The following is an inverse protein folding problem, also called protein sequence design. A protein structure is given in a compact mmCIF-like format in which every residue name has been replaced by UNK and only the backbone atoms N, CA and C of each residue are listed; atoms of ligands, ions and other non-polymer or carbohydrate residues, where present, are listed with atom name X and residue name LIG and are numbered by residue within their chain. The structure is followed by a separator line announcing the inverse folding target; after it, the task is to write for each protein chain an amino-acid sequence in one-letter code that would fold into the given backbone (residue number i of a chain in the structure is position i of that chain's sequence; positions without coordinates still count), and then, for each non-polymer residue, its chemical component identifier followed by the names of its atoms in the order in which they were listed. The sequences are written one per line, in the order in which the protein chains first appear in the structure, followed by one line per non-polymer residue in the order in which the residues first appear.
data_IF_055636439944
#
_entry.id   IF_055636439944
#
_cell.length_a   1.000
_cell.length_b   1.000
_cell.length_c   1.000
_cell.angle_alpha   90.00
_cell.angle_beta   90.00
_cell.angle_gamma   90.00
#
_symmetry.space_group_name_H-M   'P 1'
#
loop_
_entity.id
_entity.type
_entity.pdbx_description
1 polymer ?
#
# COMPACT_ATOMS: atom_id res chain seq x y z
N UNK A 1 8.94 21.70 12.53
CA UNK A 1 8.00 22.41 12.06
C UNK A 1 7.77 22.37 10.33
N UNK A 2 6.97 21.36 10.12
CA UNK A 2 6.68 21.06 8.42
C UNK A 2 5.41 21.88 8.19
N UNK A 3 5.98 23.55 8.43
CA UNK A 3 4.74 24.31 7.60
C UNK A 3 4.39 23.98 6.12
N UNK A 4 2.85 23.78 6.33
CA UNK A 4 2.36 23.72 4.77
C UNK A 4 2.34 22.21 3.80
N UNK A 5 1.16 21.44 3.46
CA UNK A 5 0.90 20.48 2.65
C UNK A 5 1.51 21.10 0.93
N UNK A 6 2.86 21.22 0.79
CA UNK A 6 3.30 21.79 -0.53
C UNK A 6 3.93 20.37 -1.37
N UNK A 7 3.43 19.85 -1.79
CA UNK A 7 3.87 18.90 -3.03
C UNK A 7 5.67 19.00 -3.23
N UNK A 8 6.90 18.80 -2.86
CA UNK A 8 7.83 18.93 -3.22
C UNK A 8 8.29 19.04 -5.07
N UNK A 9 7.62 17.69 -5.23
CA UNK A 9 7.47 17.37 -6.68
C UNK A 9 7.28 18.92 -7.60
N UNK A 10 6.12 19.47 -7.32
CA UNK A 10 5.80 20.51 -8.09
C UNK A 10 7.32 21.74 -8.55
N UNK A 11 8.39 21.76 -7.44
CA UNK A 11 9.52 22.27 -7.78
C UNK A 11 10.32 22.13 -8.59
N UNK A 12 9.63 20.68 -8.94
CA UNK A 12 10.78 19.76 -9.89
C UNK A 12 10.90 20.84 -11.70
N UNK A 13 12.39 21.00 -12.00
CA UNK A 13 12.23 21.69 -12.89
C UNK A 13 11.16 21.05 -14.50
N UNK A 14 11.22 19.56 -14.51
CA UNK A 14 10.64 18.83 -15.76
C UNK A 14 9.08 18.80 -15.40
N UNK A 15 8.47 18.99 -13.67
CA UNK A 15 7.13 18.96 -13.55
C UNK A 15 6.64 20.31 -14.24
N UNK A 16 7.35 21.45 -13.82
CA UNK A 16 7.07 23.04 -14.03
C UNK A 16 7.11 23.04 -15.36
N UNK A 17 8.40 22.35 -16.41
CA UNK A 17 7.81 22.49 -17.77
C UNK A 17 6.85 22.44 -18.36
N UNK A 18 6.44 20.71 -18.04
CA UNK A 18 5.17 19.95 -18.56
C UNK A 18 3.99 21.26 -17.59
N UNK A 19 3.96 21.26 -16.45
CA UNK A 19 2.80 22.55 -16.24
C UNK A 19 2.62 23.75 -16.97
N UNK A 20 3.64 24.61 -17.23
CA UNK A 20 3.97 25.62 -19.00
C UNK A 20 3.09 25.03 -20.11
N UNK A 21 3.79 23.70 -20.53
CA UNK A 21 3.34 23.25 -21.47
C UNK A 21 1.77 23.30 -21.69
N UNK A 22 0.72 22.38 -20.42
CA UNK A 22 -0.44 22.15 -20.24
C UNK A 22 -1.27 23.33 -20.49
N UNK A 23 -0.76 24.61 -19.50
CA UNK A 23 -1.71 25.52 -20.01
C UNK A 23 -0.97 26.37 -21.00
N UNK A 24 -0.11 26.34 -21.22
CA UNK A 24 0.60 27.85 -22.92
C UNK A 24 0.01 26.72 -24.23
N UNK A 25 -0.47 25.81 -24.24
CA UNK A 25 -0.52 25.07 -25.34
C UNK A 25 -2.39 24.77 -25.86
N UNK A 26 -2.82 24.99 -26.63
CA UNK A 26 -4.35 24.99 -26.74
C UNK A 26 -4.60 23.28 -26.04
N UNK A 27 -6.18 23.24 -25.57
CA UNK A 27 -6.72 22.49 -24.98
C UNK A 27 -7.11 21.59 -26.10
N UNK A 28 -6.69 20.13 -25.59
CA UNK A 28 -6.81 18.89 -26.98
C UNK A 28 -5.68 18.97 -27.57
N UNK A 29 -4.35 19.68 -28.25
CA UNK A 29 -3.71 19.49 -28.93
C UNK A 29 -2.62 18.69 -28.40
N UNK A 30 -2.18 17.91 -29.29
CA UNK A 30 -0.71 16.23 -28.72
C UNK A 30 -0.14 16.79 -27.40
N UNK A 31 0.64 18.49 -27.79
CA UNK A 31 1.75 18.24 -26.77
C UNK A 31 1.33 18.62 -25.59
N UNK A 32 -0.46 19.31 -25.39
CA UNK A 32 -1.04 19.56 -23.97
C UNK A 32 -1.48 17.93 -23.47
N UNK A 33 -1.66 17.32 -24.85
CA UNK A 33 -2.03 15.60 -24.25
C UNK A 33 -0.95 14.91 -23.76
N UNK A 34 0.24 15.20 -24.07
CA UNK A 34 1.52 13.97 -24.24
C UNK A 34 2.14 14.79 -22.78
N UNK A 35 1.96 16.28 -22.37
CA UNK A 35 2.39 16.45 -21.28
C UNK A 35 1.68 16.13 -20.09
N UNK A 36 -0.01 15.69 -20.56
CA UNK A 36 -0.71 15.41 -19.18
C UNK A 36 -0.38 14.25 -18.85
N UNK A 37 0.02 13.30 -19.71
CA UNK A 37 0.18 12.18 -19.54
C UNK A 37 1.49 12.42 -18.97
N UNK A 38 2.67 12.75 -19.51
CA UNK A 38 3.79 12.22 -18.51
C UNK A 38 3.65 12.98 -17.01
N UNK A 39 2.75 13.97 -16.96
CA UNK A 39 2.62 13.95 -15.30
C UNK A 39 2.07 13.28 -14.55
N UNK A 40 1.09 12.60 -15.05
CA UNK A 40 0.43 11.26 -14.57
C UNK A 40 1.16 10.32 -14.49
N UNK A 41 2.38 10.31 -15.30
CA UNK A 41 3.18 8.83 -14.96
C UNK A 41 4.24 9.35 -13.94
N UNK A 42 4.56 10.62 -13.99
CA UNK A 42 5.30 10.84 -12.79
C UNK A 42 4.74 10.76 -11.36
N UNK A 43 3.65 11.27 -11.22
CA UNK A 43 2.77 11.21 -10.02
C UNK A 43 2.47 9.95 -9.17
N UNK A 44 2.04 8.67 -10.67
CA UNK A 44 1.69 7.37 -10.47
C UNK A 44 3.26 6.98 -9.80
N UNK A 45 4.64 7.06 -10.75
CA UNK A 45 5.44 6.62 -10.00
C UNK A 45 5.81 7.34 -8.66
N UNK A 46 5.95 8.14 -8.35
CA UNK A 46 5.66 8.81 -7.23
C UNK A 46 5.13 8.02 -5.80
N UNK A 47 3.44 7.74 -6.12
CA UNK A 47 2.48 6.93 -5.43
C UNK A 47 3.29 5.33 -5.06
N UNK A 48 3.12 5.02 -6.01
CA UNK A 48 4.00 3.47 -6.30
C UNK A 48 5.07 3.55 -5.44
N UNK A 49 6.31 4.52 -5.43
CA UNK A 49 7.25 4.48 -4.36
C UNK A 49 6.38 4.67 -2.81
N UNK A 50 5.45 5.47 -2.41
CA UNK A 50 4.81 5.71 -1.45
C UNK A 50 4.01 4.65 -1.23
N UNK A 51 3.54 3.91 -1.99
CA UNK A 51 2.73 2.55 -1.67
C UNK A 51 3.41 1.34 -1.06
N UNK A 52 5.16 1.34 -1.72
CA UNK A 52 5.70 0.48 -1.88
C UNK A 52 6.57 0.41 -0.14
N UNK A 53 6.97 1.84 -0.10
CA UNK A 53 7.44 2.05 1.06
C UNK A 53 6.58 1.60 2.30
N UNK A 54 5.18 2.11 2.41
CA UNK A 54 4.20 1.72 3.33
C UNK A 54 3.93 0.65 3.36
N UNK A 55 4.11 -0.33 2.43
CA UNK A 55 3.82 -2.11 2.49
C UNK A 55 4.82 -2.72 3.37
N UNK A 56 6.06 -2.45 2.83
CA UNK A 56 7.39 -2.62 3.54
C UNK A 56 7.35 -2.61 4.65
N UNK A 57 7.14 -1.64 5.30
CA UNK A 57 6.74 -1.50 7.10
C UNK A 57 5.68 -2.19 7.18
N UNK A 58 4.61 -2.46 6.86
CA UNK A 58 3.21 -3.53 6.92
C UNK A 58 3.71 -4.78 7.23
N UNK A 59 4.71 -5.30 6.20
CA UNK A 59 5.30 -6.66 5.74
C UNK A 59 6.28 -7.08 6.92
N UNK A 60 7.07 -5.58 6.90
CA UNK A 60 8.33 -5.83 7.78
C UNK A 60 7.93 -6.13 9.47
N UNK A 61 6.72 -5.87 9.99
CA UNK A 61 5.48 -5.90 11.27
C UNK A 61 5.24 -7.15 11.43
N UNK A 62 5.01 -7.93 10.38
CA UNK A 62 4.69 -9.37 10.19
C UNK A 62 5.69 -10.40 9.96
N UNK A 63 7.00 -9.58 9.79
CA UNK A 63 8.29 -11.15 9.04
C UNK A 63 8.11 -11.60 7.68
N UNK A 64 7.23 -11.04 7.37
CA UNK A 64 6.97 -11.32 5.22
C UNK A 64 7.92 -10.76 4.71
N UNK A 65 9.58 -11.36 4.86
CA UNK A 65 10.47 -11.56 3.72
C UNK A 65 10.47 -10.87 2.56
N UNK A 66 9.57 -12.42 1.65
CA UNK A 66 9.59 -12.33 0.37
C UNK A 66 8.66 -11.05 -0.38
N UNK A 67 7.61 -10.68 0.77
CA UNK A 67 6.69 -9.49 0.42
C UNK A 67 7.88 -7.78 0.78
N UNK A 68 8.34 -7.96 1.69
CA UNK A 68 9.78 -6.86 1.85
C UNK A 68 10.76 -6.71 0.70
N UNK A 69 11.08 -7.84 0.07
CA UNK A 69 11.83 -8.08 -0.99
C UNK A 69 11.24 -7.48 -2.73
N UNK A 70 9.87 -7.66 -2.82
CA UNK A 70 8.64 -7.21 -3.58
C UNK A 70 8.30 -5.72 -3.20
N UNK A 71 8.38 -5.13 -2.20
CA UNK A 71 8.25 -3.90 -2.03
C UNK A 71 9.30 -3.22 -2.37
N UNK A 72 10.76 -3.68 -1.88
CA UNK A 72 11.73 -2.82 -2.17
C UNK A 72 12.12 -2.44 -3.66
N UNK A 73 12.21 -3.74 -4.30
CA UNK A 73 12.07 -4.09 -5.41
C UNK A 73 11.32 -3.03 -6.53
N UNK A 74 10.00 -3.06 -6.24
CA UNK A 74 8.96 -2.03 -6.49
C UNK A 74 9.30 -0.43 -6.26
N UNK A 75 9.57 -0.02 -5.03
CA UNK A 75 10.53 1.26 -4.79
C UNK A 75 11.38 1.18 -5.81
N UNK A 76 12.40 0.33 -6.54
CA UNK A 76 13.35 1.02 -7.04
C UNK A 76 12.97 1.05 -8.47
N UNK A 77 11.81 0.02 -8.89
CA UNK A 77 11.35 0.18 -10.47
C UNK A 77 10.64 1.28 -11.08
N UNK A 78 10.60 2.30 -9.47
CA UNK A 78 9.62 3.38 -9.47
C UNK A 78 10.66 4.37 -9.43
N UNK A 79 11.65 4.33 -8.95
CA UNK A 79 12.92 5.05 -8.95
C UNK A 79 13.07 5.36 -10.41
N UNK A 80 13.40 4.45 -10.78
CA UNK A 80 13.91 4.08 -12.52
C UNK A 80 13.00 4.71 -13.08
N UNK A 81 11.59 4.73 -12.96
CA UNK A 81 10.78 5.47 -13.98
C UNK A 81 10.87 6.93 -14.01
N UNK A 82 11.12 7.52 -12.85
CA UNK A 82 10.81 8.82 -12.37
C UNK A 82 12.68 9.50 -12.92
N UNK A 83 13.35 9.36 -13.02
CA UNK A 83 14.68 9.03 -13.44
C UNK A 83 14.46 9.29 -15.17
N UNK A 84 13.68 8.00 -15.78
CA UNK A 84 13.39 7.86 -17.32
C UNK A 84 12.43 9.42 -17.65
N UNK A 85 11.72 9.80 -16.74
CA UNK A 85 11.39 10.68 -17.06
C UNK A 85 11.46 12.49 -16.81
N UNK A 86 12.76 11.99 -16.25
CA UNK A 86 13.79 13.42 -16.22
C UNK A 86 13.39 13.97 -14.75
N UNK A 87 13.08 13.83 -13.58
CA UNK A 87 13.08 14.14 -12.26
C UNK A 87 13.88 14.24 -11.53
N UNK A 88 14.90 15.36 -11.19
CA UNK A 88 15.90 15.15 -10.04
C UNK A 88 15.86 14.57 -8.98
N UNK A 89 17.50 13.51 -8.95
CA UNK A 89 16.99 12.62 -7.82
C UNK A 89 16.90 13.05 -6.40
N UNK A 90 16.89 14.25 -6.12
CA UNK A 90 16.26 14.53 -4.99
C UNK A 90 14.86 14.40 -4.51
N UNK A 91 13.96 14.01 -5.61
CA UNK A 91 13.01 14.40 -5.23
C UNK A 91 12.56 12.48 -5.16
N UNK A 92 13.02 11.64 -5.37
CA UNK A 92 13.13 10.31 -5.21
C UNK A 92 14.61 9.38 -4.61
N UNK A 93 15.37 9.72 -4.41
CA UNK A 93 16.63 9.30 -4.33
C UNK A 93 16.28 8.06 -2.60
N UNK A 94 17.42 7.36 -2.82
CA UNK A 94 17.06 6.32 -2.31
C UNK A 94 17.15 6.98 -0.44
N UNK A 95 16.26 6.04 0.21
CA UNK A 95 16.39 6.58 1.73
C UNK A 95 15.14 7.85 2.09
N UNK A 96 14.84 8.21 1.00
CA UNK A 96 13.91 9.42 0.71
C UNK A 96 12.35 8.91 1.55
N UNK A 97 11.68 9.39 2.25
CA UNK A 97 10.80 9.06 2.89
C UNK A 97 9.70 10.02 1.95
N UNK A 98 9.09 8.79 1.07
CA UNK A 98 7.85 8.84 0.51
C UNK A 98 6.44 8.50 0.87
N UNK A 99 6.74 7.64 2.07
CA UNK A 99 5.33 7.20 2.40
C UNK A 99 4.23 8.15 2.35
N UNK A 100 4.51 9.17 3.40
CA UNK A 100 3.81 10.27 3.48
C UNK A 100 2.64 10.54 2.38
N UNK A 101 3.17 10.01 1.06
CA UNK A 101 2.34 10.46 -0.41
C UNK A 101 0.89 9.06 -0.18
N UNK A 102 0.95 8.03 0.59
CA UNK A 102 0.07 7.21 0.55
C UNK A 102 -1.09 7.67 1.85
N UNK A 103 -2.23 7.49 1.35
CA UNK A 103 -3.12 8.58 2.43
C UNK A 103 -4.37 8.14 2.61
N UNK A 104 -3.94 6.25 2.44
CA UNK A 104 -5.26 5.25 2.80
C UNK A 104 -4.28 4.58 4.12
N UNK A 105 -4.98 3.76 5.51
CA UNK A 105 -4.67 3.13 6.00
C UNK A 105 -3.64 2.45 5.30
N UNK A 106 -2.24 2.38 6.20
CA UNK A 106 -0.96 1.22 5.84
C UNK A 106 -1.32 -0.13 4.92
N UNK A 107 -2.12 -1.21 5.73
CA UNK A 107 -2.79 -2.29 5.59
C UNK A 107 -3.00 -2.08 3.96
N UNK A 108 -3.79 -1.39 3.36
CA UNK A 108 -4.49 -1.12 2.17
C UNK A 108 -2.86 -0.75 1.38
N UNK A 109 -2.14 -0.43 1.75
CA UNK A 109 -0.64 -0.62 0.42
C UNK A 109 -0.57 -2.47 0.08
N UNK A 110 -0.63 -3.07 1.04
CA UNK A 110 -0.57 -4.64 0.68
C UNK A 110 -1.26 -4.85 0.25
N UNK A 111 -0.64 -5.95 -1.27
CA UNK A 111 -1.19 -6.47 -2.09
C UNK A 111 -1.38 -7.64 -1.55
N UNK A 112 -0.74 -8.75 -0.84
CA UNK A 112 -1.02 -9.58 0.16
C UNK A 112 -0.82 -9.71 1.45
N UNK A 113 -2.16 -10.51 2.05
CA UNK A 113 -1.41 -10.52 3.10
C UNK A 113 -0.65 -10.81 4.04
N UNK A 114 -0.37 -10.06 5.10
CA UNK A 114 0.79 -9.38 5.58
C UNK A 114 0.88 -10.55 6.55
N UNK A 115 -0.12 -11.24 6.89
CA UNK A 115 0.05 -11.91 8.55
C UNK A 115 0.05 -13.44 7.85
N UNK A 116 0.28 -13.31 6.65
CA UNK A 116 0.83 -15.04 5.92
C UNK A 116 1.78 -14.79 5.04
N UNK A 117 3.22 -15.99 6.24
CA UNK A 117 4.10 -15.54 5.44
C UNK A 117 4.71 -17.02 4.37
N UNK A 118 3.95 -18.03 4.84
CA UNK A 118 4.03 -19.30 4.14
C UNK A 118 3.66 -19.37 2.69
N UNK A 119 3.02 -18.43 2.27
CA UNK A 119 2.56 -18.30 0.77
C UNK A 119 1.78 -16.74 0.59
N UNK A 120 1.79 -16.26 -0.45
CA UNK A 120 1.28 -15.08 -1.02
C UNK A 120 -0.21 -15.10 -1.49
N UNK A 121 -1.31 -15.19 -0.13
CA UNK A 121 -2.19 -14.79 -0.26
C UNK A 121 -2.66 -13.45 -0.54
N UNK A 122 -3.39 -13.28 -1.59
CA UNK A 122 -4.44 -11.64 -1.66
C UNK A 122 -4.74 -11.42 -0.18
N UNK A 123 -4.60 -10.01 -0.58
CA UNK A 123 -5.20 -8.88 0.53
C UNK A 123 -6.75 -9.22 0.96
N UNK A 124 -7.47 -9.99 1.62
CA UNK A 124 -8.78 -9.91 1.89
C UNK A 124 -9.40 -8.82 1.51
N UNK A 125 -10.81 -7.70 1.21
CA UNK A 125 -11.14 -6.78 0.64
C UNK A 125 -12.44 -6.89 2.16
N UNK A 126 -12.00 -7.26 3.43
CA UNK A 126 -13.37 -7.09 4.64
C UNK A 126 -12.66 -6.04 5.67
N UNK A 127 -13.30 -5.22 5.83
CA UNK A 127 -12.94 -4.01 6.67
C UNK A 127 -12.38 -4.64 7.95
N UNK A 128 -12.83 -5.41 9.00
CA UNK A 128 -13.26 -5.87 9.91
C UNK A 128 -11.81 -6.49 9.83
N UNK A 129 -11.48 -7.60 9.12
CA UNK A 129 -10.52 -8.22 8.83
C UNK A 129 -9.19 -6.99 8.58
N UNK A 130 -9.12 -6.06 8.08
CA UNK A 130 -8.25 -5.54 8.05
C UNK A 130 -8.13 -4.32 9.21
N UNK A 131 -8.96 -4.22 9.88
CA UNK A 131 -8.92 -3.03 11.14
C UNK A 131 -7.92 -4.35 12.21
N UNK A 132 -8.08 -5.52 12.10
CA UNK A 132 -7.81 -6.40 13.09
C UNK A 132 -6.44 -6.89 12.43
N UNK A 133 -5.70 -6.61 11.19
CA UNK A 133 -4.87 -6.22 10.73
C UNK A 133 -4.14 -5.27 11.24
N UNK A 134 -4.62 -4.24 11.18
CA UNK A 134 -4.05 -3.27 11.75
C UNK A 134 -4.00 -3.01 13.27
N UNK A 135 -5.01 -3.57 14.26
CA UNK A 135 -4.81 -3.86 15.67
C UNK A 135 -3.77 -4.67 15.83
N UNK A 136 -3.19 -5.72 15.15
CA UNK A 136 -2.05 -6.56 15.10
C UNK A 136 -0.80 -6.01 15.33
N UNK A 137 -0.57 -4.93 14.25
CA UNK A 137 0.37 -4.02 14.55
C UNK A 137 0.68 -2.91 15.87
N UNK A 138 -0.25 -2.94 16.62
CA UNK A 138 -0.12 -2.14 17.61
C UNK A 138 0.68 -3.22 18.80
N UNK A 139 1.25 -2.34 19.63
CA UNK A 139 2.35 -2.78 20.60
C UNK A 139 1.40 -3.02 21.80
N UNK A 140 1.71 -4.24 22.35
CA UNK A 140 1.02 -4.32 23.92
C UNK A 140 -0.28 -5.39 23.85
N UNK A 141 -0.44 -5.70 24.77
CA UNK A 141 -1.99 -7.08 25.06
C UNK A 141 -2.62 -6.90 24.07
N UNK A 142 -3.04 -5.69 23.20
CA UNK A 142 -3.94 -5.27 22.10
C UNK A 142 -3.77 -5.73 20.77
N UNK A 143 -2.38 -5.56 20.08
CA UNK A 143 -1.69 -6.09 19.70
C UNK A 143 -1.15 -7.74 19.51
N UNK A 144 -1.36 -8.36 20.74
CA UNK A 144 -0.92 -9.52 20.89
C UNK A 144 -2.46 -10.56 20.75
N UNK A 145 -3.40 -9.84 21.58
CA UNK A 145 -4.53 -10.47 21.62
C UNK A 145 -5.42 -10.65 19.74
N UNK A 146 -4.79 -9.23 19.40
CA UNK A 146 -5.07 -9.61 17.68
C UNK A 146 -4.29 -10.44 16.95
N UNK A 147 -2.86 -10.82 17.07
CA UNK A 147 -2.45 -11.73 16.37
C UNK A 147 -2.76 -12.84 16.46
N UNK A 148 -3.10 -13.35 17.70
CA UNK A 148 -3.67 -14.43 18.29
C UNK A 148 -5.46 -14.99 17.40
N UNK A 149 -5.90 -13.63 17.21
CA UNK A 149 -7.17 -13.78 16.16
C UNK A 149 -6.80 -14.04 15.04
N UNK A 150 -5.70 -13.41 14.36
CA UNK A 150 -5.53 -13.72 13.49
C UNK A 150 -5.26 -15.79 12.95
N UNK A 151 -4.24 -15.78 13.68
CA UNK A 151 -3.89 -17.18 13.51
C UNK A 151 -4.75 -17.78 13.73
N UNK A 152 -5.85 -17.95 13.88
CA UNK A 152 -7.32 -18.51 14.24
C UNK A 152 -8.06 -18.29 12.97
N UNK A 153 -7.87 -17.50 12.32
CA UNK A 153 -8.56 -17.18 11.33
C UNK A 153 -7.28 -17.57 10.09
N UNK A 154 -6.15 -17.70 9.89
CA UNK A 154 -5.58 -18.40 9.00
C UNK A 154 -5.32 -19.80 9.10
N UNK A 155 -5.69 -20.62 10.11
CA UNK A 155 -5.89 -22.14 10.23
C UNK A 155 -7.35 -22.27 9.53
N UNK A 156 -8.22 -21.48 9.78
CA UNK A 156 -9.63 -21.42 9.27
C UNK A 156 -9.36 -21.20 7.34
N UNK A 157 -8.73 -20.55 7.20
CA UNK A 157 -8.60 -19.94 5.45
C UNK A 157 -7.66 -21.47 4.92
N UNK A 158 -6.39 -21.72 5.48
CA UNK A 158 -5.92 -22.91 5.17
C UNK A 158 -6.60 -24.35 5.07
N UNK A 159 -7.37 -24.42 5.93
CA UNK A 159 -8.51 -25.52 5.76
C UNK A 159 -9.66 -24.95 4.44
N UNK A 160 -10.26 -23.95 4.13
CA UNK A 160 -10.83 -23.78 3.39
C UNK A 160 -10.09 -23.68 1.57
N UNK A 161 -8.91 -23.15 1.77
CA UNK A 161 -7.96 -23.73 0.27
C UNK A 161 -7.92 -25.26 0.05
N UNK A 162 -7.49 -25.85 1.28
CA UNK A 162 -7.32 -27.50 1.00
C UNK A 162 -8.20 -28.21 0.56
N UNK A 163 -9.51 -27.66 1.40
CA UNK A 163 -10.74 -28.06 0.55
C UNK A 163 -11.79 -27.71 -0.63
N UNK A 164 -11.12 -27.13 -1.09
CA UNK A 164 -11.33 -26.43 -2.34
C UNK A 164 -12.72 -25.64 -2.38
N UNK A 165 -13.15 -24.90 -0.69
CA UNK A 165 -14.03 -24.40 -0.79
C UNK A 165 -13.58 -22.81 -1.17
N UNK A 166 -14.50 -22.19 -1.68
CA UNK A 166 -14.05 -21.03 -2.14
C UNK A 166 -14.74 -19.27 -1.07
N UNK A 167 -13.38 -18.85 -0.78
CA UNK A 167 -13.56 -17.81 0.07
C UNK A 167 -13.93 -17.08 1.08
N UNK A 168 -14.82 -16.87 -0.48
CA UNK A 168 -16.27 -15.63 -0.37
C UNK A 168 -17.24 -15.80 0.24
N UNK A 169 -17.49 -17.13 0.99
CA UNK A 169 -18.69 -17.71 0.77
C UNK A 169 -18.83 -18.40 2.08
N UNK A 170 -18.09 -18.34 3.16
CA UNK A 170 -17.50 -19.61 3.98
C UNK A 170 -16.88 -18.93 5.36
N UNK A 171 -15.97 -17.27 4.93
CA UNK A 171 -15.58 -16.50 6.59
C UNK A 171 -17.07 -15.92 6.83
N UNK A 172 -17.82 -16.12 5.94
CA UNK A 172 -19.33 -15.77 7.38
C UNK A 172 -20.02 -17.01 8.11
N UNK A 173 -20.24 -17.97 7.92
CA UNK A 173 -20.58 -19.13 8.48
C UNK A 173 -20.48 -19.57 9.57
N UNK A 174 -19.19 -19.75 9.74
CA UNK A 174 -18.51 -20.92 10.92
C UNK A 174 -17.46 -21.17 11.49
N UNK A 175 -17.71 -21.29 12.84
CA UNK A 175 -16.00 -20.93 14.17
C UNK A 175 -15.64 -19.77 13.61
N UNK A 176 -15.98 -18.99 13.01
CA UNK A 176 -15.53 -17.16 13.80
C UNK A 176 -15.99 -16.70 14.39
N UNK A 177 -17.49 -16.78 15.01
CA UNK A 177 -18.29 -16.59 15.39
C UNK A 177 -18.33 -16.30 17.12
N UNK A 178 -17.20 -16.72 17.70
CA UNK A 178 -17.23 -16.12 19.31
C UNK A 178 -15.68 -14.86 18.92
N UNK A 179 -14.87 -15.77 17.93
CA UNK A 179 -13.87 -14.45 17.47
C UNK A 179 -14.15 -13.00 17.33
N UNK A 180 -15.33 -13.20 16.41
CA UNK A 180 -15.66 -11.71 15.89
C UNK A 180 -17.16 -10.92 17.08
N UNK A 181 -17.69 -12.02 17.50
CA UNK A 181 -18.47 -11.31 18.53
C UNK A 181 -17.82 -10.19 19.58
N UNK A 182 -16.80 -10.73 19.92
CA UNK A 182 -15.67 -9.61 20.83
C UNK A 182 -15.06 -8.39 19.99
N UNK A 183 -15.18 -8.39 18.52
CA UNK A 183 -14.72 -7.34 17.95
C UNK A 183 -15.80 -6.77 17.79
N UNK A 184 -16.85 -7.14 17.70
CA UNK A 184 -18.13 -6.10 17.37
C UNK A 184 -18.61 -5.12 18.81
N UNK A 185 -17.92 -5.52 20.09
CA UNK A 185 -18.09 -5.24 21.40
C UNK A 185 -17.33 -3.95 21.62
N UNK A 186 -16.55 -3.65 20.62
CA UNK A 186 -15.78 -2.65 20.71
C UNK A 186 -15.61 -1.60 19.66
N UNK A 187 -16.92 -1.52 19.08
CA UNK A 187 -17.79 -0.68 18.73
C UNK A 187 -19.20 0.06 19.37
#
# INVERSE_FOLDING_TARGET
ATLMGWDELKRDPMVQKLQATVKNSGLGTIDSIAAQSKLKDIYLARDQIAKAQTAYEVYQTFGNQAQMDAMHKLAEDARKKLESLGIDEVQYQAGKDLSTYFKKPAVKACDYDPSITSRSIPLVQNEAYQLLLRTAMEKGEKGAWAKGQLEGIQTTMEQMIATGVSLGVHVMTNQGGKAWGDVIKLT
#
